data_IF_337000339014
#
_entry.id   IF_337000339014
#
_cell.length_a   1.000
_cell.length_b   1.000
_cell.length_c   1.000
_cell.angle_alpha   90.00
_cell.angle_beta   90.00
_cell.angle_gamma   90.00
#
_symmetry.space_group_name_H-M   'P 1'
#
loop_
_entity.id
_entity.type
_entity.pdbx_description
1 polymer ?
#
# COMPACT_ATOMS: atom_id res chain seq x y z
N UNK A 1 -15.12 -23.49 -12.60
CA UNK A 1 -14.44 -23.12 -10.84
C UNK A 1 -14.33 -21.47 -11.55
N UNK A 2 -14.93 -20.27 -10.61
CA UNK A 2 -14.68 -19.30 -11.06
C UNK A 2 -13.96 -18.44 -9.26
N UNK A 3 -12.60 -18.38 -9.02
CA UNK A 3 -12.09 -17.84 -8.08
C UNK A 3 -12.03 -16.91 -8.17
N UNK A 4 -13.67 -15.99 -7.43
CA UNK A 4 -13.44 -14.51 -6.92
C UNK A 4 -12.39 -14.62 -5.51
N UNK A 5 -11.53 -14.10 -6.41
CA UNK A 5 -10.37 -13.80 -5.30
C UNK A 5 -10.86 -12.21 -5.12
N UNK A 6 -10.64 -12.08 -3.74
CA UNK A 6 -10.76 -10.63 -3.20
C UNK A 6 -9.77 -9.56 -3.67
N UNK A 7 -10.45 -8.72 -4.68
CA UNK A 7 -9.39 -8.25 -5.02
C UNK A 7 -8.90 -7.19 -4.45
N UNK A 8 -7.05 -7.19 -3.63
CA UNK A 8 -6.95 -5.85 -3.02
C UNK A 8 -6.32 -4.91 -3.84
N UNK A 9 -6.96 -4.66 -5.21
CA UNK A 9 -6.66 -3.64 -6.39
C UNK A 9 -6.74 -2.28 -5.88
N UNK A 10 -7.80 -1.86 -5.37
CA UNK A 10 -7.89 -0.77 -4.49
C UNK A 10 -7.30 0.07 -3.60
N UNK A 11 -6.71 -0.46 -2.53
CA UNK A 11 -5.28 -0.51 -1.95
C UNK A 11 -4.00 -0.31 -2.44
N UNK A 12 -3.88 -1.30 -3.89
CA UNK A 12 -2.57 -1.49 -4.51
C UNK A 12 -2.78 0.09 -5.49
N UNK A 13 -4.07 0.23 -6.07
CA UNK A 13 -3.84 1.44 -6.93
C UNK A 13 -3.64 2.84 -6.10
N UNK A 14 -4.42 3.15 -4.84
CA UNK A 14 -4.40 3.97 -4.63
C UNK A 14 -2.98 4.75 -3.88
N UNK A 15 -1.90 2.98 -2.87
CA UNK A 15 -0.70 3.42 -2.62
C UNK A 15 -0.05 3.65 -4.11
N UNK A 16 -0.07 2.99 -5.24
CA UNK A 16 0.28 3.41 -6.28
C UNK A 16 0.42 4.97 -6.50
N UNK A 17 -1.02 5.45 -7.23
CA UNK A 17 -1.36 6.67 -7.10
C UNK A 17 -0.34 7.89 -6.05
N UNK A 18 -0.81 7.13 -5.01
CA UNK A 18 0.21 8.07 -3.93
C UNK A 18 1.45 8.21 -4.70
N UNK A 19 2.25 7.35 -4.73
CA UNK A 19 3.61 7.00 -4.77
C UNK A 19 3.87 8.04 -6.38
N UNK A 20 3.12 7.76 -7.34
CA UNK A 20 3.77 8.60 -8.29
C UNK A 20 3.33 10.45 -7.81
N UNK A 21 2.08 10.67 -7.22
CA UNK A 21 1.65 11.94 -7.06
C UNK A 21 3.10 12.08 -6.11
N UNK A 22 3.81 11.85 -4.82
CA UNK A 22 4.81 11.93 -4.08
C UNK A 22 6.77 12.20 -5.00
N UNK A 23 6.32 11.18 -6.09
CA UNK A 23 8.08 11.45 -6.84
C UNK A 23 7.30 12.69 -7.66
N UNK A 24 6.18 13.36 -8.29
CA UNK A 24 5.74 14.07 -9.36
C UNK A 24 6.19 15.75 -8.42
N UNK A 25 6.17 15.63 -7.09
CA UNK A 25 6.07 16.82 -5.84
C UNK A 25 7.12 16.87 -5.65
N UNK A 26 8.13 16.07 -5.36
CA UNK A 26 9.36 15.64 -5.64
C UNK A 26 10.27 16.59 -6.57
N UNK A 27 10.09 16.20 -8.00
CA UNK A 27 10.93 16.60 -9.30
C UNK A 27 10.46 18.19 -9.26
N UNK A 28 8.91 18.52 -8.94
CA UNK A 28 8.73 20.16 -8.97
C UNK A 28 9.36 20.35 -8.48
N UNK A 29 9.85 19.92 -6.93
CA UNK A 29 10.71 21.07 -5.80
C UNK A 29 11.88 20.73 -6.75
N UNK A 30 12.36 19.85 -7.05
CA UNK A 30 13.67 19.64 -7.55
C UNK A 30 13.45 20.27 -8.42
N UNK A 31 13.04 20.79 -9.60
CA UNK A 31 13.25 22.15 -11.13
C UNK A 31 13.01 23.27 -10.32
N UNK A 32 12.21 23.51 -9.50
CA UNK A 32 12.18 25.20 -8.76
C UNK A 32 13.86 24.97 -8.16
N UNK A 33 14.24 24.49 -7.42
CA UNK A 33 15.11 24.93 -6.65
C UNK A 33 16.48 24.90 -8.09
N UNK A 34 16.80 23.55 -8.49
CA UNK A 34 17.61 23.52 -9.94
C UNK A 34 17.47 25.17 -10.54
N UNK A 35 16.11 25.68 -11.01
CA UNK A 35 15.81 27.05 -11.68
C UNK A 35 16.30 28.32 -10.54
N UNK A 36 16.18 28.43 -9.59
CA UNK A 36 16.23 28.91 -8.86
C UNK A 36 18.49 29.23 -8.66
N UNK A 37 18.65 28.17 -8.81
CA UNK A 37 20.50 28.35 -8.69
C UNK A 37 21.35 28.28 -9.87
N UNK A 38 20.36 28.36 -10.88
CA UNK A 38 20.93 28.07 -12.55
C UNK A 38 20.39 29.66 -13.26
N UNK A 39 19.32 30.34 -13.02
CA UNK A 39 18.98 31.88 -13.45
C UNK A 39 19.06 32.87 -12.83
N UNK A 40 20.79 33.44 -12.96
CA UNK A 40 21.16 34.77 -12.21
C UNK A 40 20.19 35.69 -11.74
N UNK A 41 19.30 35.47 -13.44
CA UNK A 41 18.79 37.24 -14.01
C UNK A 41 17.79 37.04 -12.53
N UNK A 42 16.84 36.28 -12.42
CA UNK A 42 16.08 35.90 -11.13
C UNK A 42 16.52 36.42 -9.93
N UNK A 43 17.60 36.13 -9.69
CA UNK A 43 18.58 36.96 -8.01
C UNK A 43 18.94 38.16 -8.21
N UNK A 44 19.28 38.49 -9.61
CA UNK A 44 19.28 40.24 -9.91
C UNK A 44 18.21 40.80 -10.09
N UNK A 45 16.96 40.53 -10.20
CA UNK A 45 15.24 41.28 -10.47
C UNK A 45 15.10 40.77 -9.23
N UNK A 46 15.30 40.07 -8.40
CA UNK A 46 14.70 40.08 -6.85
C UNK A 46 15.60 41.10 -5.64
N UNK A 47 17.14 41.18 -5.98
CA UNK A 47 18.10 42.12 -6.00
C UNK A 47 17.51 43.85 -6.05
N UNK A 48 17.59 43.81 -7.55
CA UNK A 48 16.89 45.32 -7.57
C UNK A 48 15.46 45.47 -7.54
N UNK A 49 14.59 44.74 -7.13
CA UNK A 49 13.31 45.00 -6.66
C UNK A 49 13.44 45.48 -4.76
N UNK A 50 14.52 44.55 -4.01
CA UNK A 50 14.63 45.21 -2.83
C UNK A 50 15.60 46.36 -2.52
N UNK A 51 16.59 46.47 -3.34
CA UNK A 51 16.96 48.19 -3.31
C UNK A 51 16.15 48.97 -3.91
N UNK A 52 14.74 48.44 -4.80
CA UNK A 52 13.96 49.99 -5.19
C UNK A 52 12.90 49.96 -3.88
N UNK A 53 13.46 49.71 -2.71
CA UNK A 53 12.47 49.67 -1.22
C UNK A 53 13.25 51.04 -0.18
N UNK A 54 12.52 51.90 0.40
CA UNK A 54 13.39 53.09 0.37
C UNK A 54 13.48 52.78 1.96
N UNK A 55 13.11 51.75 2.50
CA UNK A 55 13.26 51.21 3.63
C UNK A 55 14.81 50.86 3.98
N UNK A 56 15.22 50.35 2.62
CA UNK A 56 16.36 49.72 3.23
C UNK A 56 17.38 50.76 2.75
N UNK A 57 18.18 50.73 4.19
CA UNK A 57 19.57 51.59 4.41
C UNK A 57 20.68 51.77 3.85
N UNK A 58 21.03 50.10 3.70
CA UNK A 58 22.42 49.90 2.81
C UNK A 58 22.23 48.83 2.21
N UNK A 59 22.77 48.72 1.12
CA UNK A 59 22.55 48.10 0.06
C UNK A 59 23.53 46.18 0.44
N UNK A 60 25.05 46.78 0.92
CA UNK A 60 24.97 45.39 1.56
C UNK A 60 24.24 44.56 2.81
N UNK A 61 23.39 45.27 3.06
CA UNK A 61 22.46 44.37 4.03
C UNK A 61 21.99 43.38 3.10
N UNK A 62 21.45 44.00 2.24
CA UNK A 62 20.73 43.14 0.80
C UNK A 62 21.27 41.95 0.45
N UNK A 63 22.56 42.09 0.22
CA UNK A 63 22.89 40.93 -0.31
C UNK A 63 23.08 39.64 0.61
N UNK A 64 23.78 40.20 1.98
CA UNK A 64 23.58 39.15 2.94
C UNK A 64 22.59 38.60 3.21
N UNK A 65 21.11 39.22 3.18
CA UNK A 65 19.72 38.89 3.55
C UNK A 65 19.47 37.74 2.45
N UNK A 66 19.85 38.17 1.05
CA UNK A 66 19.22 37.27 0.04
C UNK A 66 20.41 36.01 0.31
N UNK A 67 21.48 36.18 0.52
CA UNK A 67 22.15 35.05 0.70
C UNK A 67 21.77 33.79 1.91
N UNK A 68 21.65 34.78 3.15
CA UNK A 68 20.73 33.97 4.14
C UNK A 68 19.44 32.73 3.64
N UNK A 69 18.83 33.87 3.13
CA UNK A 69 17.46 33.49 2.48
C UNK A 69 17.72 32.41 1.34
N UNK A 70 18.35 32.38 0.66
CA UNK A 70 18.70 31.14 -0.49
C UNK A 70 19.25 29.73 0.19
N UNK A 71 20.10 30.47 1.32
CA UNK A 71 21.31 29.17 1.54
C UNK A 71 19.82 28.48 2.66
N UNK A 72 19.13 29.03 3.50
CA UNK A 72 17.81 28.92 4.14
C UNK A 72 17.11 27.77 3.26
N UNK A 73 16.44 28.45 1.98
CA UNK A 73 15.71 27.81 1.30
C UNK A 73 15.93 26.72 0.63
N UNK A 74 17.55 26.66 0.22
CA UNK A 74 17.87 25.68 -0.16
C UNK A 74 18.97 24.11 0.62
N UNK A 75 18.44 24.42 1.87
CA UNK A 75 19.03 23.50 2.72
C UNK A 75 17.59 22.93 3.34
N UNK A 76 16.39 24.01 3.44
CA UNK A 76 15.07 23.21 3.79
C UNK A 76 14.59 22.30 2.69
N UNK A 77 14.85 23.13 1.53
CA UNK A 77 14.26 22.35 0.00
C UNK A 77 15.01 20.82 -0.09
N UNK A 78 16.13 20.70 0.47
CA UNK A 78 16.98 19.27 0.55
C UNK A 78 16.55 18.35 1.50
N UNK A 79 16.34 18.80 2.95
CA UNK A 79 15.72 17.87 3.78
C UNK A 79 14.38 17.68 3.59
N UNK A 80 12.89 18.80 2.81
CA UNK A 80 12.28 18.20 2.32
C UNK A 80 12.02 17.03 1.41
N UNK A 81 13.36 16.83 0.40
CA UNK A 81 13.19 16.14 -1.06
C UNK A 81 13.72 14.83 0.19
N UNK A 82 14.54 15.04 0.88
CA UNK A 82 15.04 13.91 1.86
C UNK A 82 13.92 12.86 2.00
N UNK A 83 13.02 13.98 2.88
CA UNK A 83 11.86 13.49 3.83
C UNK A 83 10.66 12.74 2.93
N UNK A 84 10.51 12.74 1.92
CA UNK A 84 9.58 12.67 0.64
C UNK A 84 10.60 11.64 0.08
N UNK A 85 11.73 11.32 0.35
CA UNK A 85 12.56 10.01 -0.21
C UNK A 85 12.32 8.81 0.20
N UNK A 86 12.29 9.47 1.77
CA UNK A 86 12.24 8.47 2.60
C UNK A 86 10.57 7.86 2.70
N UNK A 87 9.47 8.52 3.11
CA UNK A 87 8.01 8.60 2.86
C UNK A 87 7.90 7.80 1.51
N UNK A 88 8.61 7.91 0.53
CA UNK A 88 8.35 6.92 -0.70
C UNK A 88 8.88 5.22 -0.78
N UNK A 89 10.12 5.28 0.40
CA UNK A 89 10.65 3.89 0.26
C UNK A 89 9.22 3.32 1.05
N UNK A 90 8.93 4.13 2.50
CA UNK A 90 7.82 3.46 3.55
C UNK A 90 6.51 3.16 2.36
N UNK A 91 6.30 3.71 1.30
CA UNK A 91 5.29 3.51 0.58
C UNK A 91 5.35 2.36 -0.01
N UNK A 92 6.76 2.39 -0.84
CA UNK A 92 6.76 0.95 -1.51
C UNK A 92 6.84 -0.14 -0.89
N UNK A 93 7.61 -0.58 0.51
CA UNK A 93 7.52 -1.20 1.57
C UNK A 93 6.12 -1.71 1.68
N UNK A 94 5.02 -0.61 1.99
CA UNK A 94 3.79 -0.91 2.33
C UNK A 94 3.04 -1.22 0.88
N UNK A 95 2.97 -1.60 0.06
CA UNK A 95 2.48 -1.96 -1.34
C UNK A 95 3.28 -3.03 -1.79
N UNK A 96 4.48 -3.19 -1.37
CA UNK A 96 5.32 -5.04 -1.41
C UNK A 96 4.64 -6.08 -0.75
N UNK A 97 4.17 -5.38 1.06
CA UNK A 97 3.81 -6.06 2.12
C UNK A 97 2.23 -5.94 1.77
N UNK A 98 1.32 -5.64 1.31
CA UNK A 98 0.23 -5.90 0.01
C UNK A 98 0.50 -7.01 -0.54
N UNK A 99 1.11 -7.21 -1.12
CA UNK A 99 1.29 -8.41 -2.02
C UNK A 99 1.55 -9.74 -1.51
N UNK A 100 2.09 -9.90 -0.72
CA UNK A 100 2.56 -10.81 0.40
C UNK A 100 1.34 -11.22 1.13
N UNK A 101 0.66 -12.54 0.60
CA UNK A 101 -0.66 -12.82 1.63
C UNK A 101 -0.84 -12.81 2.91
N UNK A 102 -0.04 -12.16 3.67
CA UNK A 102 0.13 -11.74 5.29
C UNK A 102 0.03 -10.23 5.13
N UNK A 103 -1.27 -10.24 6.24
CA UNK A 103 -1.24 -8.92 7.39
C UNK A 103 -1.23 -7.30 6.37
N UNK A 104 -2.51 -6.92 5.86
CA UNK A 104 -3.01 -5.64 5.04
C UNK A 104 -2.75 -4.74 6.46
N UNK A 105 -2.87 -4.99 7.54
CA UNK A 105 -2.71 -4.29 8.84
C UNK A 105 -1.31 -3.92 9.19
N UNK A 106 -0.01 -4.46 8.76
CA UNK A 106 1.23 -4.04 9.05
C UNK A 106 1.62 -3.15 7.38
N UNK A 107 1.16 -3.25 6.78
CA UNK A 107 1.02 -2.47 5.49
C UNK A 107 0.44 -0.64 5.52
N UNK A 108 -0.64 -0.79 6.41
CA UNK A 108 -1.49 0.54 7.00
C UNK A 108 -0.57 0.86 7.97
N UNK A 109 0.17 0.72 8.58
CA UNK A 109 1.12 1.35 9.80
C UNK A 109 2.55 2.06 8.72
N UNK A 110 2.56 1.26 7.93
CA UNK A 110 3.79 1.72 7.19
C UNK A 110 3.27 3.42 6.35
N UNK A 111 1.89 2.71 5.74
CA UNK A 111 1.68 4.19 4.95
C UNK A 111 1.11 5.34 6.14
N UNK A 112 0.77 4.93 7.24
CA UNK A 112 0.53 6.58 8.11
C UNK A 112 2.11 7.08 8.17
N UNK A 113 2.57 5.90 8.62
CA UNK A 113 4.31 6.67 8.84
C UNK A 113 5.41 7.66 7.50
N UNK A 114 4.35 6.20 6.39
CA UNK A 114 5.10 7.11 4.95
C UNK A 114 4.65 8.74 4.47
N UNK A 115 3.04 8.75 5.11
CA UNK A 115 1.93 9.73 5.42
C UNK A 115 2.35 11.14 6.06
N UNK A 116 3.06 10.29 7.24
CA UNK A 116 3.32 11.96 8.01
C UNK A 116 4.62 12.20 7.80
N UNK A 117 5.72 11.67 6.99
CA UNK A 117 6.88 12.13 6.81
C UNK A 117 6.38 12.97 5.05
N UNK A 118 5.53 12.48 4.50
CA UNK A 118 4.98 13.02 3.16
C UNK A 118 3.73 14.31 3.64
N UNK A 119 4.13 14.65 5.23
CA UNK A 119 3.57 16.05 5.79
C UNK A 119 2.20 16.05 5.81
N UNK A 120 1.54 16.89 6.76
CA UNK A 120 0.10 16.37 7.17
C UNK A 120 -0.68 17.03 6.43
N UNK A 121 -1.23 17.65 5.70
CA UNK A 121 -1.48 18.32 4.49
C UNK A 121 -1.05 18.45 3.35
N UNK A 122 -0.27 17.51 2.98
CA UNK A 122 -0.07 17.54 1.35
C UNK A 122 -1.23 16.43 0.68
N UNK A 123 -1.19 16.73 -0.22
CA UNK A 123 -2.21 15.89 -1.51
C UNK A 123 -1.49 14.39 -1.27
N UNK A 124 -0.47 14.39 -1.24
CA UNK A 124 0.21 12.82 -1.31
C UNK A 124 0.00 12.25 0.26
N UNK A 125 0.08 13.03 1.27
CA UNK A 125 -0.63 12.18 2.54
C UNK A 125 -1.38 12.05 3.05
N UNK A 126 -2.54 12.82 2.36
CA UNK A 126 -3.90 12.34 2.38
C UNK A 126 -4.47 11.02 1.56
N UNK A 127 -3.52 10.34 0.39
CA UNK A 127 -3.66 9.66 -0.66
C UNK A 127 -3.38 8.34 0.57
N UNK A 128 -1.75 8.44 1.00
CA UNK A 128 -1.74 7.73 1.76
C UNK A 128 -2.19 6.92 3.32
N UNK A 129 -3.09 8.47 3.90
CA UNK A 129 -3.84 8.21 4.77
C UNK A 129 -5.27 7.31 4.52
N UNK A 130 -5.90 7.59 3.41
CA UNK A 130 -7.05 6.79 2.53
C UNK A 130 -6.43 5.41 2.85
N UNK A 131 -5.00 4.80 2.16
CA UNK A 131 -4.67 3.87 1.93
C UNK A 131 -4.66 3.30 2.97
N UNK A 132 -3.58 3.80 3.89
CA UNK A 132 -3.92 3.01 5.76
C UNK A 132 -5.10 2.89 5.99
N UNK A 133 -6.81 3.78 5.80
CA UNK A 133 -7.54 3.64 6.47
C UNK A 133 -8.09 2.73 6.31
N UNK A 134 -8.25 2.11 4.37
CA UNK A 134 -8.44 1.28 3.56
C UNK A 134 -7.79 -0.15 4.07
N UNK A 135 -6.46 -0.76 4.66
CA UNK A 135 -5.91 -1.55 5.11
C UNK A 135 -6.26 -1.72 6.69
N UNK A 136 -6.82 -0.86 7.06
CA UNK A 136 -7.42 -0.79 8.34
C UNK A 136 -8.78 -1.17 8.59
N UNK A 137 -9.48 -0.84 7.72
CA UNK A 137 -11.06 -1.12 7.57
C UNK A 137 -11.59 -2.36 7.22
N UNK A 138 -10.52 -2.95 5.91
CA UNK A 138 -10.74 -4.22 5.39
C UNK A 138 -10.26 -5.35 5.76
N UNK A 139 -11.32 -6.24 7.11
CA UNK A 139 -11.29 -7.48 7.79
C UNK A 139 -10.50 -8.37 6.45
N UNK A 140 -9.23 -8.74 6.91
CA UNK A 140 -8.75 -9.83 6.21
C UNK A 140 -10.12 -10.97 5.76
N UNK A 141 -10.41 -11.25 4.78
CA UNK A 141 -11.34 -12.07 3.90
C UNK A 141 -11.14 -13.45 4.87
N UNK A 142 -12.13 -13.99 5.04
CA UNK A 142 -11.99 -15.39 6.26
C UNK A 142 -11.70 -16.51 5.31
N UNK A 143 -11.21 -15.88 4.14
CA UNK A 143 -10.75 -17.36 3.41
C UNK A 143 -9.68 -18.46 3.51
N UNK A 144 -8.81 -18.33 4.27
CA UNK A 144 -7.93 -19.09 5.06
C UNK A 144 -8.62 -19.89 6.01
N UNK A 145 -9.93 -19.67 6.58
CA UNK A 145 -10.24 -20.09 7.23
C UNK A 145 -11.66 -20.75 7.37
N UNK A 146 -12.16 -20.64 6.01
CA UNK A 146 -13.22 -21.17 5.17
C UNK A 146 -12.68 -22.07 4.71
N UNK A 147 -11.94 -21.93 3.86
CA UNK A 147 -10.89 -23.80 3.40
C UNK A 147 -10.81 -24.69 4.26
N UNK A 148 -10.57 -24.50 5.39
CA UNK A 148 -10.03 -25.37 7.00
C UNK A 148 -11.58 -26.14 6.82
N UNK A 149 -12.37 -24.92 7.12
CA UNK A 149 -14.12 -25.29 7.60
C UNK A 149 -14.58 -26.03 6.75
N UNK A 150 -14.76 -25.77 5.31
CA UNK A 150 -15.60 -26.40 4.51
C UNK A 150 -14.63 -27.64 4.18
N UNK A 151 -13.81 -27.56 4.18
CA UNK A 151 -12.97 -29.52 3.91
C UNK A 151 -13.93 -30.39 5.21
N UNK A 152 -13.49 -29.81 6.23
CA UNK A 152 -14.02 -30.78 7.25
C UNK A 152 -15.20 -30.99 7.77
N UNK A 153 -16.22 -30.52 6.97
CA UNK A 153 -17.78 -30.87 6.86
C UNK A 153 -17.90 -31.58 5.66
N UNK A 154 -16.88 -31.12 4.44
CA UNK A 154 -17.09 -32.53 3.32
C UNK A 154 -16.50 -33.43 4.10
N UNK A 155 -15.06 -34.11 4.47
CA UNK A 155 -15.40 -35.20 5.31
C UNK A 155 -16.13 -36.23 6.18
N UNK A 156 -16.58 -35.16 6.81
CA UNK A 156 -17.72 -35.19 7.70
C UNK A 156 -19.18 -35.89 6.72
N UNK A 157 -19.75 -35.44 6.23
CA UNK A 157 -20.30 -36.01 5.54
C UNK A 157 -20.59 -37.27 4.18
N UNK A 158 -19.00 -37.38 3.91
CA UNK A 158 -18.75 -38.39 3.10
C UNK A 158 -19.04 -39.48 4.08
N UNK A 159 -18.37 -39.43 5.05
CA UNK A 159 -18.54 -40.50 5.80
C UNK A 159 -20.06 -41.08 6.69
N UNK A 160 -20.94 -39.89 6.80
CA UNK A 160 -22.65 -40.09 6.74
C UNK A 160 -22.62 -41.13 5.83
N UNK A 161 -22.63 -40.76 4.21
CA UNK A 161 -23.16 -41.39 3.32
C UNK A 161 -22.17 -42.47 3.04
N UNK A 162 -21.26 -42.55 3.63
CA UNK A 162 -20.50 -43.95 3.11
C UNK A 162 -21.07 -45.13 4.55
N UNK A 163 -22.03 -44.51 5.47
CA UNK A 163 -22.56 -45.56 6.03
C UNK A 163 -23.53 -46.02 5.91
N UNK A 164 -24.33 -45.09 5.34
CA UNK A 164 -25.90 -45.24 4.63
C UNK A 164 -25.98 -46.34 3.64
N UNK A 165 -24.36 -46.09 2.76
CA UNK A 165 -24.46 -47.13 1.95
C UNK A 165 -24.08 -48.18 2.34
N UNK A 166 -23.56 -48.50 3.34
CA UNK A 166 -23.28 -49.92 3.68
C UNK A 166 -24.51 -50.36 4.71
N UNK A 167 -25.79 -49.86 5.38
CA UNK A 167 -26.83 -49.98 5.91
C UNK A 167 -27.86 -51.04 5.14
N UNK A 168 -27.38 -50.20 3.83
CA UNK A 168 -29.05 -50.24 3.02
C UNK A 168 -28.24 -51.50 1.98
N UNK A 169 -27.43 -52.32 1.89
CA UNK A 169 -27.21 -53.29 1.16
C UNK A 169 -26.87 -54.82 2.28
N UNK A 170 -28.18 -55.00 2.72
CA UNK A 170 -28.53 -56.30 3.20
C UNK A 170 -29.26 -57.30 2.21
N UNK A 171 -28.41 -57.99 2.11
CA UNK A 171 -29.40 -59.18 1.12
C UNK A 171 -30.07 -60.35 2.08
N UNK A 172 -31.17 -59.95 2.40
CA UNK A 172 -31.73 -61.03 2.90
C UNK A 172 -32.93 -61.12 1.85
N UNK A 173 -32.77 -62.58 1.39
CA UNK A 173 -33.99 -63.50 1.20
C UNK A 173 -33.82 -64.78 -0.01
N UNK A 174 -33.61 -66.01 0.56
CA UNK A 174 -34.09 -67.21 -0.42
C UNK A 174 -33.07 -67.82 -1.64
N UNK A 175 -32.71 -68.98 -1.02
CA UNK A 175 -33.23 -70.33 -0.78
C UNK A 175 -32.46 -71.29 -0.32
N UNK A 176 -32.54 -72.60 0.88
CA UNK A 176 -32.11 -73.51 1.68
C UNK A 176 -32.34 -74.65 0.32
N UNK A 177 -31.05 -75.41 0.13
CA UNK A 177 -30.82 -76.69 0.24
C UNK A 177 -30.96 -77.48 -0.98
N UNK A 178 -30.10 -78.00 -1.68
CA UNK A 178 -30.15 -79.37 -2.28
C UNK A 178 -28.14 -80.00 -2.56
N UNK A 179 -28.20 -80.68 -2.10
CA UNK A 179 -27.64 -82.08 -1.58
C UNK A 179 -26.02 -81.99 -2.96
N UNK A 180 -24.77 -82.55 -2.11
CA UNK A 180 -23.66 -83.07 -3.14
C UNK A 180 -23.86 -83.77 -3.75
N UNK A 181 -23.49 -84.13 -4.79
CA UNK A 181 -23.11 -85.35 -5.70
C UNK A 181 -22.19 -84.91 -6.79
N UNK A 182 -20.95 -85.84 -6.65
CA UNK A 182 -20.10 -86.35 -7.65
C UNK A 182 -20.47 -87.36 -8.45
N UNK A 183 -20.37 -87.78 -9.53
CA UNK A 183 -19.58 -89.26 -10.01
C UNK A 183 -18.15 -88.51 -10.89
N UNK A 184 -16.98 -89.21 -10.77
CA UNK A 184 -16.45 -89.54 -12.39
C UNK A 184 -16.01 -88.59 -13.06
#
# INVERSE_FOLDING_TARGET
MNQDTVNRAGEKVLGIIGIVFNILVMALIGVVMAGYSTMPEMQQFMEDEILADPTITNPEDVQVMLDMMSSGFNVMGWVMIALLGLSTILAIVAVANLRKKGNASAAGVFFIIGGLFAGLLSLTSILFYIAAIMCFVRKPGRQNNQKLRDDDFKYQEDQYRSKEDSLTSDPTTRTENDTPYRPL
#
